data_IF_029063649374
#
_entry.id   IF_029063649374
#
_cell.length_a   1.000
_cell.length_b   1.000
_cell.length_c   1.000
_cell.angle_alpha   90.00
_cell.angle_beta   90.00
_cell.angle_gamma   90.00
#
_symmetry.space_group_name_H-M   'P 1'
#
loop_
_entity.id
_entity.type
_entity.pdbx_description
1 polymer ?
#
# COMPACT_ATOMS: atom_id res chain seq x y z
N UNK A 1 41.19 51.91 9.10
CA UNK A 1 40.31 51.17 7.78
C UNK A 1 40.18 49.50 8.74
N UNK A 2 39.32 49.43 8.92
CA UNK A 2 38.75 48.11 9.42
C UNK A 2 37.96 47.10 8.43
N UNK A 3 38.54 46.31 7.99
CA UNK A 3 38.49 45.19 6.72
C UNK A 3 37.50 44.24 7.74
N UNK A 4 35.88 44.24 7.08
CA UNK A 4 35.18 43.35 7.31
C UNK A 4 35.03 42.29 6.47
N UNK A 5 35.78 40.98 7.07
CA UNK A 5 34.90 39.94 6.38
C UNK A 5 33.74 39.49 6.64
N UNK A 6 33.12 39.31 5.84
CA UNK A 6 31.34 38.62 5.71
C UNK A 6 31.91 37.47 5.12
N UNK A 7 31.97 36.21 6.42
CA UNK A 7 32.14 34.61 6.10
C UNK A 7 30.42 34.23 5.66
N UNK A 8 30.55 34.45 4.00
CA UNK A 8 29.31 33.70 3.60
C UNK A 8 29.01 32.04 3.84
N UNK A 9 28.49 31.45 4.45
CA UNK A 9 28.23 30.55 4.96
C UNK A 9 26.78 29.87 4.01
N UNK A 10 27.50 29.61 2.86
CA UNK A 10 26.67 28.30 1.91
C UNK A 10 26.26 26.65 2.97
N UNK A 11 25.21 27.00 2.69
CA UNK A 11 24.28 25.69 3.25
C UNK A 11 23.92 25.36 2.24
N UNK A 12 24.77 24.27 1.83
CA UNK A 12 24.10 22.84 1.24
C UNK A 12 22.99 22.20 1.64
N UNK A 13 22.10 22.72 1.11
CA UNK A 13 20.91 21.75 1.56
C UNK A 13 20.69 20.60 0.58
N UNK A 14 21.37 19.47 1.20
CA UNK A 14 21.60 18.70 0.33
C UNK A 14 20.27 17.66 1.21
N UNK A 15 19.10 17.49 0.15
CA UNK A 15 17.85 16.74 0.29
C UNK A 15 18.37 15.72 0.08
N UNK A 16 18.37 14.47 1.39
CA UNK A 16 18.85 13.56 1.53
C UNK A 16 17.51 12.44 0.86
N UNK A 17 17.42 11.99 -0.22
CA UNK A 17 16.69 11.04 -0.52
C UNK A 17 16.41 9.94 0.00
N UNK A 18 15.52 10.00 0.89
CA UNK A 18 15.88 9.10 1.83
C UNK A 18 14.84 7.57 1.63
N UNK A 19 14.49 7.58 0.65
CA UNK A 19 14.01 6.36 -0.23
C UNK A 19 15.89 5.06 -0.27
N UNK A 20 15.09 4.33 -0.07
CA UNK A 20 15.96 2.85 -0.08
C UNK A 20 16.22 2.62 -1.16
N UNK A 21 17.45 3.02 -1.85
CA UNK A 21 18.33 2.37 -2.99
C UNK A 21 18.60 1.17 -3.40
N UNK A 22 18.11 0.25 -2.03
CA UNK A 22 18.18 -1.11 -2.05
C UNK A 22 16.67 -2.06 -2.75
N UNK A 23 16.08 -1.19 -2.55
CA UNK A 23 14.82 -1.30 -2.98
C UNK A 23 13.90 -1.04 -4.24
N UNK A 24 14.99 0.21 -4.68
CA UNK A 24 14.43 0.73 -5.65
C UNK A 24 14.58 -0.53 -7.41
N UNK A 25 13.76 -0.68 -8.48
CA UNK A 25 13.21 -1.00 -9.26
C UNK A 25 13.83 -0.48 -10.43
N UNK A 26 15.03 -0.83 -11.06
CA UNK A 26 16.04 -0.10 -12.20
C UNK A 26 15.64 -0.76 -13.30
N UNK A 27 15.00 -2.04 -13.28
CA UNK A 27 14.76 -2.72 -14.87
C UNK A 27 13.59 -3.62 -14.29
N UNK A 28 12.26 -3.79 -15.15
CA UNK A 28 11.19 -4.73 -14.51
C UNK A 28 11.27 -5.29 -16.12
N UNK A 29 11.85 -6.69 -15.51
CA UNK A 29 11.54 -7.70 -17.04
C UNK A 29 9.48 -7.49 -17.67
N UNK A 30 9.74 -7.70 -18.78
CA UNK A 30 8.46 -7.77 -19.42
C UNK A 30 7.94 -6.16 -20.01
N UNK A 31 7.95 -5.16 -19.15
CA UNK A 31 8.26 -3.69 -19.26
C UNK A 31 8.43 -3.20 -20.74
N UNK A 32 7.79 -2.71 -21.77
CA UNK A 32 8.22 -2.42 -22.97
C UNK A 32 8.18 -1.09 -23.47
N UNK A 33 7.63 -0.40 -22.40
CA UNK A 33 7.62 1.03 -22.36
C UNK A 33 8.21 1.98 -21.16
N UNK A 34 8.52 3.26 -21.53
CA UNK A 34 9.30 4.06 -20.25
C UNK A 34 8.36 4.47 -19.71
N UNK A 35 8.82 4.46 -18.40
CA UNK A 35 8.32 5.11 -16.87
C UNK A 35 8.68 5.89 -16.88
N UNK A 36 7.27 7.42 -16.33
CA UNK A 36 8.23 8.84 -16.19
C UNK A 36 8.05 8.81 -14.42
N UNK A 37 8.01 7.45 -13.23
CA UNK A 37 7.72 7.40 -11.78
C UNK A 37 8.93 6.63 -11.51
N UNK A 38 9.15 6.77 -10.47
CA UNK A 38 10.31 5.68 -9.72
C UNK A 38 9.52 4.87 -8.71
N UNK A 39 9.91 3.60 -8.67
CA UNK A 39 9.06 2.17 -7.46
C UNK A 39 9.97 1.46 -7.11
N UNK A 40 9.55 0.95 -6.39
CA UNK A 40 10.44 0.17 -5.07
C UNK A 40 9.84 -1.33 -4.66
N UNK A 41 10.31 -2.18 -4.23
CA UNK A 41 10.24 -3.44 -3.80
C UNK A 41 10.55 -3.95 -3.07
N UNK A 42 10.38 -4.45 -1.86
CA UNK A 42 11.17 -4.55 -0.26
C UNK A 42 10.44 -5.11 0.87
N UNK A 43 10.57 -5.37 1.80
CA UNK A 43 10.16 -5.44 2.89
C UNK A 43 9.83 -4.47 4.14
N UNK A 44 8.49 -4.28 4.77
CA UNK A 44 8.23 -3.21 5.67
C UNK A 44 8.38 -4.59 6.85
N UNK A 45 9.09 -4.48 8.11
CA UNK A 45 8.86 -4.99 9.46
C UNK A 45 7.39 -4.58 10.07
N UNK A 46 6.84 -5.94 9.94
CA UNK A 46 5.61 -6.71 10.84
C UNK A 46 5.87 -6.61 12.38
N UNK A 47 4.58 -7.53 13.12
CA UNK A 47 4.79 -7.61 14.00
C UNK A 47 5.44 -8.95 14.59
N UNK A 48 6.33 -9.64 15.98
CA UNK A 48 6.80 -10.45 16.23
C UNK A 48 7.92 -10.76 15.12
N UNK A 49 8.55 -9.92 14.06
CA UNK A 49 10.08 -9.82 13.47
C UNK A 49 9.49 -10.38 11.69
N UNK A 50 7.84 -10.09 11.85
CA UNK A 50 7.36 -10.98 10.37
C UNK A 50 7.58 -9.56 9.61
N UNK A 51 8.14 -9.93 8.18
CA UNK A 51 8.40 -9.12 7.08
C UNK A 51 7.43 -9.12 6.08
N UNK A 52 6.98 -7.67 6.02
CA UNK A 52 5.48 -7.31 5.10
C UNK A 52 6.14 -7.19 3.42
N UNK A 53 6.16 -7.71 2.27
CA UNK A 53 6.52 -7.49 0.77
C UNK A 53 5.48 -6.02 0.90
N UNK A 54 6.28 -5.48 -0.03
CA UNK A 54 5.50 -4.22 -0.28
C UNK A 54 5.90 -3.87 -1.64
N UNK A 55 5.22 -3.27 -3.05
CA UNK A 55 5.58 -2.79 -3.98
C UNK A 55 4.90 -1.22 -3.80
N UNK A 56 5.65 -0.16 -3.49
CA UNK A 56 5.43 1.47 -3.66
C UNK A 56 5.67 1.95 -5.25
N UNK A 57 4.64 2.62 -5.58
CA UNK A 57 4.77 3.15 -7.51
C UNK A 57 4.80 4.62 -6.81
N UNK A 58 5.35 5.44 -7.03
CA UNK A 58 5.47 6.70 -6.90
C UNK A 58 4.03 7.57 -7.48
N UNK A 59 3.82 8.75 -7.48
CA UNK A 59 2.90 9.61 -8.39
C UNK A 59 3.47 9.82 -9.71
N UNK A 60 2.91 9.84 -10.52
CA UNK A 60 2.77 10.47 -11.95
C UNK A 60 2.97 11.84 -12.38
N UNK A 61 2.10 12.41 -11.03
CA UNK A 61 1.86 13.71 -11.01
C UNK A 61 3.07 14.63 -10.22
N UNK A 62 3.08 14.81 -8.80
CA UNK A 62 3.76 15.22 -7.82
C UNK A 62 4.09 14.81 -7.05
N UNK A 63 5.09 13.62 -6.98
CA UNK A 63 4.86 12.80 -6.06
C UNK A 63 5.03 13.17 -4.56
N UNK A 64 5.89 14.24 -4.80
CA UNK A 64 6.44 15.18 -3.02
C UNK A 64 6.09 15.69 -2.54
N UNK A 65 4.21 15.80 -3.17
CA UNK A 65 2.55 16.51 -2.28
C UNK A 65 1.74 15.94 -2.69
N UNK A 66 1.52 14.55 -3.80
CA UNK A 66 0.42 14.24 -4.10
C UNK A 66 0.28 12.54 -2.97
N UNK A 67 -0.67 12.55 -2.65
CA UNK A 67 -1.27 11.55 -1.36
C UNK A 67 -0.40 10.00 -1.44
N UNK A 68 -0.16 9.64 -0.07
CA UNK A 68 -0.22 8.09 -0.21
C UNK A 68 -1.03 7.49 0.53
N UNK A 69 -1.37 6.27 -0.96
CA UNK A 69 -2.86 5.70 -0.47
C UNK A 69 -2.11 4.07 -0.17
N UNK A 70 -2.51 3.62 0.96
CA UNK A 70 -2.21 2.24 1.34
C UNK A 70 -3.34 1.05 0.44
N UNK A 71 -3.15 -0.03 -0.42
CA UNK A 71 -3.71 -0.58 -1.45
C UNK A 71 -3.52 -2.27 -0.63
N UNK A 72 -4.69 -2.85 0.12
CA UNK A 72 -4.31 -4.14 0.52
C UNK A 72 -5.94 -5.43 -0.54
N UNK A 73 -5.36 -5.89 -0.89
CA UNK A 73 -6.35 -7.19 -1.33
C UNK A 73 -6.83 -7.63 -0.30
N UNK A 74 -8.04 -8.53 -0.28
CA UNK A 74 -8.60 -9.08 0.71
C UNK A 74 -8.28 -10.73 0.80
N UNK A 75 -9.17 -12.13 0.80
CA UNK A 75 -9.29 -13.24 1.06
C UNK A 75 -9.95 -13.81 2.09
N UNK A 76 -9.38 -13.88 3.05
CA UNK A 76 -7.96 -13.63 3.83
C UNK A 76 -6.96 -14.35 3.10
N UNK A 77 -5.51 -13.57 3.00
CA UNK A 77 -4.69 -13.96 2.49
C UNK A 77 -4.29 -13.97 0.67
N UNK A 78 -5.06 -13.16 0.50
CA UNK A 78 -5.21 -12.93 -1.65
C UNK A 78 -3.65 -11.57 -1.61
N UNK A 79 -3.04 -11.51 -2.48
CA UNK A 79 -1.86 -10.99 -2.52
C UNK A 79 -2.37 -9.88 -2.80
N UNK A 80 -1.76 -8.38 -2.47
CA UNK A 80 -2.02 -7.20 -3.28
C UNK A 80 -1.21 -6.97 -4.77
N UNK A 81 -0.58 -7.60 -4.86
CA UNK A 81 -0.08 -7.81 -6.14
C UNK A 81 -1.17 -8.09 -7.44
N UNK A 82 -2.02 -8.23 -6.76
CA UNK A 82 -3.39 -8.64 -7.79
C UNK A 82 -4.15 -7.25 -7.80
N UNK A 83 -3.97 -6.39 -6.91
CA UNK A 83 -4.45 -5.12 -7.22
C UNK A 83 -3.19 -4.21 -7.77
N UNK A 84 -2.11 -4.15 -7.98
CA UNK A 84 -0.89 -3.81 -8.56
C UNK A 84 -0.88 -4.21 -10.31
N UNK A 85 -1.08 -5.80 -10.54
CA UNK A 85 -0.82 -6.40 -12.12
C UNK A 85 -2.52 -6.61 -13.01
N UNK A 86 -3.48 -6.50 -12.05
CA UNK A 86 -4.78 -6.95 -12.77
C UNK A 86 -5.73 -6.41 -12.36
N UNK A 87 -5.55 -4.92 -11.60
CA UNK A 87 -6.46 -3.59 -11.26
C UNK A 87 -6.28 -2.19 -11.44
N UNK A 88 -5.26 -1.60 -10.86
CA UNK A 88 -5.19 -0.38 -10.82
C UNK A 88 -4.05 -0.02 -10.76
N UNK A 89 -3.34 -0.54 -10.50
CA UNK A 89 -1.68 -0.37 -11.07
C UNK A 89 -1.16 0.11 -12.43
N UNK A 90 -0.13 0.46 -12.45
CA UNK A 90 0.43 1.49 -13.47
C UNK A 90 0.72 0.48 -14.47
N UNK A 91 1.02 -0.65 -14.68
CA UNK A 91 1.40 -1.72 -15.75
C UNK A 91 0.30 -2.92 -15.06
N UNK A 92 -0.50 -3.56 -16.20
CA UNK A 92 -0.87 -5.00 -16.03
C UNK A 92 -0.19 -5.77 -16.72
N UNK A 93 -0.42 -7.01 -15.79
CA UNK A 93 -0.14 -8.19 -17.23
C UNK A 93 -1.05 -8.75 -18.23
N UNK A 94 -0.25 -9.14 -18.99
CA UNK A 94 -0.74 -9.48 -20.07
C UNK A 94 -0.75 -11.14 -20.20
N UNK A 95 -2.25 -11.60 -21.27
CA UNK A 95 -2.37 -12.81 -21.11
C UNK A 95 -1.33 -13.50 -21.65
N UNK A 96 -0.13 -13.26 -22.06
CA UNK A 96 1.27 -14.25 -21.92
C UNK A 96 1.82 -14.71 -20.87
N UNK A 97 1.84 -13.76 -19.90
CA UNK A 97 2.41 -13.75 -18.65
C UNK A 97 3.23 -13.51 -17.97
N UNK A 98 3.80 -12.62 -19.28
CA UNK A 98 5.30 -12.33 -19.20
C UNK A 98 5.67 -10.56 -19.70
N UNK A 99 4.81 -10.31 -20.15
CA UNK A 99 4.69 -8.33 -20.75
C UNK A 99 3.83 -7.91 -19.88
N UNK A 100 3.68 -6.54 -20.14
CA UNK A 100 3.54 -5.86 -18.91
C UNK A 100 3.05 -4.71 -19.41
N UNK A 101 1.71 -4.15 -20.04
CA UNK A 101 0.86 -3.11 -21.10
C UNK A 101 0.77 -1.85 -19.73
N UNK A 102 0.73 -0.60 -20.24
CA UNK A 102 0.36 0.94 -19.52
C UNK A 102 -1.28 -0.10 -19.25
N UNK A 103 -1.77 1.12 -18.09
CA UNK A 103 -2.88 1.22 -17.70
C UNK A 103 -3.12 2.92 -17.60
N UNK A 104 -3.87 3.32 -17.92
CA UNK A 104 -4.40 4.53 -18.80
C UNK A 104 -5.09 5.02 -17.39
N UNK A 105 -5.80 4.57 -16.62
CA UNK A 105 -6.77 4.25 -15.59
C UNK A 105 -6.18 3.98 -14.60
N UNK A 106 -4.71 4.24 -14.08
CA UNK A 106 -4.18 3.40 -13.11
C UNK A 106 -3.76 4.45 -11.80
N UNK A 107 -4.01 4.24 -10.78
CA UNK A 107 -4.72 5.18 -9.53
C UNK A 107 -3.14 6.16 -9.33
N UNK A 108 -1.90 5.56 -9.48
CA UNK A 108 -0.98 6.25 -9.43
C UNK A 108 -0.84 7.39 -10.37
N UNK A 109 -1.94 7.80 -11.20
CA UNK A 109 -1.80 9.29 -11.99
C UNK A 109 -1.88 10.20 -10.81
N UNK A 110 -2.24 9.96 -9.74
CA UNK A 110 -2.32 11.38 -9.53
C UNK A 110 -2.31 11.08 -7.36
N UNK A 111 -1.65 9.43 -6.93
CA UNK A 111 -1.14 9.24 -5.68
C UNK A 111 0.24 8.57 -5.64
N UNK A 112 0.87 8.38 -4.56
CA UNK A 112 1.73 7.36 -4.75
C UNK A 112 1.29 6.35 -3.85
N UNK A 113 1.25 5.38 -4.23
CA UNK A 113 0.39 4.01 -4.30
C UNK A 113 1.47 2.96 -3.28
N UNK A 114 0.90 2.51 -2.55
CA UNK A 114 1.60 1.29 -1.49
C UNK A 114 1.16 -0.29 -1.58
N UNK A 115 1.54 -0.80 -2.20
CA UNK A 115 0.84 -2.22 -2.41
C UNK A 115 1.30 -3.09 -1.19
N UNK A 116 0.76 -3.66 -0.07
CA UNK A 116 1.60 -4.12 0.82
C UNK A 116 0.75 -5.65 1.06
N UNK A 117 1.51 -7.41 0.77
CA UNK A 117 1.20 -8.46 0.86
C UNK A 117 1.12 -8.34 1.96
N UNK A 118 -0.44 -8.77 2.63
CA UNK A 118 -0.09 -8.44 3.90
C UNK A 118 -1.51 -9.91 4.03
N UNK A 119 -1.81 -10.95 5.20
CA UNK A 119 -0.52 -11.19 6.40
C UNK A 119 0.85 -11.68 6.37
N UNK A 120 1.59 -11.73 6.89
CA UNK A 120 3.07 -13.21 6.46
C UNK A 120 2.42 -13.74 6.02
N UNK A 121 3.19 -14.80 5.12
CA UNK A 121 2.63 -15.61 4.43
C UNK A 121 1.68 -15.85 3.14
N UNK A 122 1.69 -14.07 2.81
CA UNK A 122 1.11 -13.71 1.54
C UNK A 122 1.94 -13.37 0.53
N UNK A 123 2.19 -14.03 -0.59
CA UNK A 123 2.71 -13.90 -1.44
C UNK A 123 4.20 -14.27 -1.06
N UNK A 124 5.26 -13.19 -1.22
CA UNK A 124 6.45 -12.67 -0.87
C UNK A 124 6.58 -12.59 0.42
N UNK A 125 5.75 -12.16 1.66
CA UNK A 125 5.88 -12.12 2.76
C UNK A 125 6.03 -13.18 3.73
N UNK A 126 6.53 -12.88 4.74
CA UNK A 126 6.72 -14.54 4.98
C UNK A 126 7.33 -14.23 7.15
N UNK A 127 6.96 -14.79 7.57
CA UNK A 127 7.50 -15.11 9.29
C UNK A 127 8.45 -15.55 9.04
N UNK A 128 9.75 -15.34 9.86
CA UNK A 128 11.20 -16.32 9.60
C UNK A 128 10.88 -17.34 10.37
N UNK A 129 9.94 -17.67 11.30
CA UNK A 129 9.86 -18.93 12.30
C UNK A 129 8.74 -19.83 11.15
N UNK A 130 8.60 -19.26 9.78
CA UNK A 130 7.12 -20.31 8.75
C UNK A 130 6.05 -20.33 9.70
N UNK A 131 5.46 -19.56 10.76
CA UNK A 131 3.98 -19.50 11.45
C UNK A 131 3.54 -18.48 10.05
N UNK A 132 2.59 -19.02 9.92
CA UNK A 132 1.31 -18.32 9.39
C UNK A 132 0.20 -18.14 9.63
N UNK A 133 -0.33 -18.68 11.21
CA UNK A 133 -1.25 -18.66 11.85
C UNK A 133 -1.35 -17.41 12.74
N UNK A 134 -2.51 -16.30 11.70
CA UNK A 134 -3.43 -15.12 12.57
C UNK A 134 -4.16 -14.72 12.63
N UNK A 135 -4.72 -13.39 13.28
CA UNK A 135 -5.92 -12.98 13.04
C UNK A 135 -6.21 -11.92 12.84
N UNK A 136 -7.40 -11.12 12.97
CA UNK A 136 -7.53 -9.76 12.56
C UNK A 136 -6.81 -8.82 13.35
N UNK A 137 -6.81 -8.56 14.61
CA UNK A 137 -6.35 -8.17 15.41
C UNK A 137 -4.54 -8.16 15.37
N UNK A 138 -3.91 -9.15 15.04
CA UNK A 138 -2.78 -9.31 15.03
C UNK A 138 -1.78 -9.03 13.74
N UNK A 139 -3.10 -9.23 11.99
CA UNK A 139 -2.69 -8.98 11.10
C UNK A 139 -3.25 -7.25 10.95
N UNK A 140 -3.88 -6.61 11.80
CA UNK A 140 -3.66 -4.75 11.99
C UNK A 140 -2.74 -4.14 12.65
N UNK A 141 -2.44 -5.12 13.67
CA UNK A 141 -1.09 -4.44 14.35
C UNK A 141 0.20 -4.82 13.61
N UNK A 142 0.40 -5.43 13.09
CA UNK A 142 1.71 -5.60 12.04
C UNK A 142 1.58 -5.10 10.73
N UNK A 143 0.18 -4.81 10.24
CA UNK A 143 0.07 -3.81 9.05
C UNK A 143 0.61 -2.53 9.73
N UNK A 144 -0.09 -1.90 10.66
CA UNK A 144 0.28 -0.74 11.39
C UNK A 144 1.98 -0.39 11.58
N UNK A 145 2.20 -1.68 12.18
CA UNK A 145 4.14 -1.30 12.43
C UNK A 145 4.83 -1.49 11.08
N UNK A 146 3.92 -1.86 9.76
CA UNK A 146 4.55 -1.86 8.64
C UNK A 146 4.76 -0.53 8.02
N UNK A 147 3.30 0.08 8.25
CA UNK A 147 3.17 1.38 8.18
C UNK A 147 4.31 2.49 8.98
N UNK A 148 4.30 2.05 9.75
CA UNK A 148 5.16 3.02 10.84
C UNK A 148 7.19 2.85 10.14
N UNK A 149 7.16 1.86 10.28
CA UNK A 149 8.58 1.17 9.12
C UNK A 149 8.95 1.80 7.89
N UNK A 150 7.65 1.82 7.21
CA UNK A 150 7.77 2.53 5.99
C UNK A 150 7.85 4.06 6.05
N UNK A 151 7.16 4.77 7.02
CA UNK A 151 6.88 6.61 6.88
C UNK A 151 8.17 6.89 8.19
N UNK A 152 8.78 5.71 8.52
CA UNK A 152 10.18 6.18 9.60
C UNK A 152 11.76 5.60 9.06
N UNK A 153 11.17 4.90 8.58
CA UNK A 153 12.91 4.03 7.60
C UNK A 153 13.01 4.02 6.27
N UNK A 154 11.87 3.57 5.46
CA UNK A 154 11.67 2.93 4.53
C UNK A 154 11.75 4.94 3.20
N UNK A 155 10.59 5.91 3.92
CA UNK A 155 10.07 6.69 3.15
C UNK A 155 9.89 7.85 4.23
N UNK A 156 10.51 8.50 4.73
CA UNK A 156 10.44 9.76 5.93
C UNK A 156 9.76 10.85 5.31
N UNK A 157 10.03 10.92 3.68
CA UNK A 157 9.97 12.00 2.94
C UNK A 157 8.41 12.54 2.61
N UNK A 158 7.67 11.41 2.87
CA UNK A 158 6.10 11.00 2.67
C UNK A 158 5.26 10.94 4.16
N UNK A 159 6.15 11.30 4.88
CA UNK A 159 5.55 11.65 6.09
C UNK A 159 4.14 12.54 6.41
N UNK A 160 4.67 14.22 5.50
CA UNK A 160 3.69 14.98 6.03
C UNK A 160 2.81 14.80 4.75
N UNK A 161 2.78 13.77 3.92
CA UNK A 161 1.80 13.57 2.71
C UNK A 161 0.27 13.37 3.49
N UNK A 162 -0.73 13.66 2.67
CA UNK A 162 -2.29 13.38 3.34
C UNK A 162 -1.88 11.41 2.58
N UNK A 163 -2.30 10.78 4.20
CA UNK A 163 -2.64 9.56 3.57
C UNK A 163 -4.39 8.95 3.68
N UNK A 164 -4.38 7.78 2.94
CA UNK A 164 -5.19 7.42 2.94
C UNK A 164 -5.02 5.61 2.62
N UNK A 165 -6.21 4.68 3.67
CA UNK A 165 -6.36 3.13 3.63
C UNK A 165 -7.14 2.71 2.78
N UNK A 166 -6.76 2.41 2.22
CA UNK A 166 -7.58 1.37 0.89
C UNK A 166 -7.55 -0.39 0.75
N UNK A 167 -8.83 -0.83 0.48
CA UNK A 167 -8.51 -1.89 -0.21
C UNK A 167 -9.90 -2.80 -0.60
N UNK A 168 -9.93 -4.18 -0.53
CA UNK A 168 -10.99 -4.39 -1.76
C UNK A 168 -11.29 -6.15 -0.46
N UNK A 169 -12.58 -6.33 -0.64
CA UNK A 169 -13.14 -7.56 0.13
C UNK A 169 -13.44 -7.81 1.30
N UNK A 170 -12.43 -8.74 1.88
CA UNK A 170 -11.86 -9.00 3.36
C UNK A 170 -11.15 -7.75 4.06
N UNK A 171 -10.82 -7.07 2.87
CA UNK A 171 -9.83 -5.23 3.68
C UNK A 171 -11.29 -4.80 3.81
N UNK A 172 -12.22 -5.22 3.94
CA UNK A 172 -13.33 -4.98 4.64
C UNK A 172 -13.44 -5.40 5.93
N UNK A 173 -13.05 -5.75 6.19
CA UNK A 173 -12.05 -6.06 8.34
C UNK A 173 -10.71 -5.29 8.01
N UNK A 174 -9.49 -5.15 7.37
CA UNK A 174 -8.29 -4.84 7.37
C UNK A 174 -8.05 -3.68 7.29
N UNK A 175 -9.12 -2.35 6.48
CA UNK A 175 -9.01 -1.14 6.17
C UNK A 175 -9.35 -0.54 8.05
N UNK A 176 -10.32 -1.06 8.13
CA UNK A 176 -11.52 -0.07 9.57
C UNK A 176 -10.29 -0.28 10.84
N UNK A 177 -10.04 -1.86 11.02
CA UNK A 177 -9.37 -2.24 12.27
C UNK A 177 -8.08 -1.07 12.22
N UNK A 178 -7.36 -1.65 10.72
CA UNK A 178 -5.99 -0.69 11.14
C UNK A 178 -6.27 1.13 10.82
N UNK A 179 -7.53 1.36 10.28
CA UNK A 179 -7.55 3.12 10.70
C UNK A 179 -7.83 3.12 12.45
N UNK A 180 -8.58 2.30 12.68
CA UNK A 180 -8.50 2.77 14.20
C UNK A 180 -7.14 2.65 15.00
N UNK A 181 -6.09 1.86 14.64
CA UNK A 181 -5.39 1.75 15.24
C UNK A 181 -3.88 2.84 14.90
N UNK A 182 -4.07 3.20 13.69
CA UNK A 182 -3.94 4.43 12.87
C UNK A 182 -4.20 5.80 13.91
N UNK A 183 -5.31 5.85 13.81
CA UNK A 183 -6.05 6.89 15.05
C UNK A 183 -5.81 6.93 16.59
N UNK A 184 -5.36 6.10 17.18
CA UNK A 184 -5.03 5.65 18.46
C UNK A 184 -3.87 5.84 18.68
N UNK A 185 -2.69 5.96 17.63
CA UNK A 185 -1.82 5.98 17.79
C UNK A 185 -0.90 7.14 17.49
N UNK A 186 -1.92 7.66 17.48
CA UNK A 186 -1.42 9.69 16.92
C UNK A 186 -0.39 9.90 17.82
N UNK A 187 -0.34 10.14 19.12
CA UNK A 187 0.66 10.18 20.33
C UNK A 187 1.71 10.23 20.61
N UNK A 188 2.26 8.52 19.41
CA UNK A 188 3.25 8.19 19.72
C UNK A 188 3.87 8.01 18.27
N UNK A 189 3.10 7.30 17.42
CA UNK A 189 3.39 8.18 16.15
C UNK A 189 2.78 9.07 15.38
N UNK A 190 2.30 9.95 14.56
CA UNK A 190 1.64 11.08 13.74
C UNK A 190 1.90 10.32 12.41
N UNK A 191 0.45 10.06 12.10
CA UNK A 191 0.42 9.34 10.54
C UNK A 191 -1.09 10.69 10.13
N UNK A 192 -0.54 10.97 8.94
CA UNK A 192 -1.41 12.27 8.27
C UNK A 192 -2.82 11.70 7.82
N UNK A 193 -3.51 11.27 8.18
CA UNK A 193 -4.83 10.25 7.94
C UNK A 193 -5.77 11.11 7.49
N UNK A 194 -5.63 10.86 6.56
CA UNK A 194 -7.79 11.23 6.18
C UNK A 194 -8.87 10.84 5.58
N UNK A 195 -8.36 9.94 5.35
CA UNK A 195 -9.40 8.73 5.14
C UNK A 195 -9.10 7.31 4.70
N UNK A 196 -10.12 6.38 4.22
CA UNK A 196 -10.08 5.43 4.05
C UNK A 196 -11.44 5.22 2.34
N UNK A 197 -11.07 4.07 2.06
CA UNK A 197 -12.03 3.87 0.88
C UNK A 197 -12.08 1.70 0.95
N UNK A 198 -13.20 1.34 0.54
CA UNK A 198 -13.00 -0.23 0.77
C UNK A 198 -14.21 -0.41 -0.49
N UNK A 199 -13.09 -1.09 -1.95
CA UNK A 199 -14.17 -1.81 -2.37
C UNK A 199 -14.64 -3.25 -2.39
N UNK A 200 -16.04 -3.23 -2.62
CA UNK A 200 -16.87 -4.50 -2.40
C UNK A 200 -16.51 -5.35 -0.81
N UNK A 201 -16.56 -4.87 0.16
CA UNK A 201 -15.88 -4.91 1.15
C UNK A 201 -17.00 -5.65 2.20
N UNK A 202 -16.15 -6.65 2.93
CA UNK A 202 -16.86 -7.45 4.12
C UNK A 202 -17.14 -6.42 5.17
N UNK A 203 -18.35 -6.54 6.07
CA UNK A 203 -18.42 -5.50 6.94
C UNK A 203 -19.04 -5.93 7.90
N UNK A 204 -20.15 -6.62 7.45
CA UNK A 204 -21.33 -7.28 8.51
C UNK A 204 -21.09 -9.32 7.88
N UNK A 205 -21.23 -9.79 8.10
CA UNK A 205 -21.71 -11.36 7.88
C UNK A 205 -22.55 -11.45 7.88
N UNK A 206 -23.99 -11.12 8.60
CA UNK A 206 -25.37 -11.09 8.88
C UNK A 206 -25.82 -10.32 7.70
N UNK A 207 -25.27 -8.92 7.80
CA UNK A 207 -26.30 -8.22 6.50
C UNK A 207 -25.38 -8.74 5.12
N UNK A 208 -24.27 -9.08 5.12
CA UNK A 208 -23.93 -10.03 3.28
C UNK A 208 -24.48 -10.91 3.24
N UNK A 209 -24.50 -12.28 4.31
CA UNK A 209 -25.50 -13.37 4.30
C UNK A 209 -27.25 -13.06 3.89
N UNK A 210 -27.73 -11.85 4.56
CA UNK A 210 -29.03 -11.57 4.31
C UNK A 210 -29.85 -10.72 3.02
N UNK A 211 -28.24 -10.31 2.78
CA UNK A 211 -28.79 -9.79 1.28
C UNK A 211 -28.19 -10.65 0.14
N UNK A 212 -27.19 -11.51 -0.10
CA UNK A 212 -26.77 -12.12 -1.12
C UNK A 212 -28.38 -13.59 -1.65
N UNK A 213 -28.98 -13.52 -0.69
CA UNK A 213 -30.26 -14.53 -1.19
C UNK A 213 -31.09 -13.74 -1.79
N UNK A 214 -31.37 -12.27 -1.17
CA UNK A 214 -32.22 -11.43 -2.49
C UNK A 214 -31.56 -11.04 -3.25
N UNK A 215 -30.10 -10.93 -3.88
CA UNK A 215 -29.52 -10.67 -4.97
C UNK A 215 -29.71 -11.81 -5.67
N UNK A 216 -29.43 -13.49 -5.36
CA UNK A 216 -29.70 -14.42 -6.55
C UNK A 216 -30.49 -14.52 -6.78
N UNK A 217 -31.90 -14.34 -5.67
CA UNK A 217 -33.39 -14.27 -6.54
C UNK A 217 -34.00 -13.91 -7.65
N UNK A 218 -33.38 -12.25 -6.82
CA UNK A 218 -33.73 -11.13 -8.08
C UNK A 218 -32.87 -10.84 -9.09
N UNK A 219 -31.54 -11.83 -9.31
CA UNK A 219 -30.66 -12.03 -10.66
C UNK A 219 -30.88 -13.00 -10.89
N UNK A 220 -32.28 -13.67 -11.20
CA UNK A 220 -32.28 -15.21 -11.72
C UNK A 220 -31.41 -16.33 -11.52
N UNK A 221 -30.45 -16.41 -10.56
CA UNK A 221 -29.90 -17.41 -10.22
C UNK A 221 -31.06 -18.68 -9.11
N UNK A 222 -31.72 -18.68 -8.70
CA UNK A 222 -32.95 -18.92 -8.04
C UNK A 222 -34.25 -19.28 -8.79
N UNK A 223 -35.22 -20.35 -8.60
CA UNK A 223 -36.13 -20.13 -9.00
C UNK A 223 -37.14 -20.15 -7.88
N UNK A 224 -38.16 -19.82 -7.71
CA UNK A 224 -40.04 -19.66 -6.64
C UNK A 224 -39.66 -20.83 -5.90
N UNK A 225 -38.95 -21.88 -6.14
CA UNK A 225 -38.95 -23.29 -5.77
C UNK A 225 -37.61 -23.69 -4.24
#
# INVERSE_FOLDING_TARGET
MKLCITLLVVTLVTRAIAAPGEDAITDLPGLNHTIGFRHFSGYLAGAQGKQLHYWFVESMRDPANDPVVLWMNGGPGCSSMEGLLAELGPYLVNVDGKTLRENPYAWNTVANVLFLEAPACVGFSYDPNDDCRTGDDETSLSNYLALQDFFLHKFPEYRKNEFYITGESYAGIYVPTLAVRVLEGQKDFTINLQGYAIGNGLSSYELNDDSIIFFAYFHGLFGDE
#
